data_IF_616297030168
#
_entry.id   IF_616297030168
#
_cell.length_a   1.000
_cell.length_b   1.000
_cell.length_c   1.000
_cell.angle_alpha   90.00
_cell.angle_beta   90.00
_cell.angle_gamma   90.00
#
_symmetry.space_group_name_H-M   'P 1'
#
loop_
_entity.id
_entity.type
_entity.pdbx_description
1 polymer ?
#
# COMPACT_ATOMS: atom_id res chain seq x y z
N UNK A 1 18.13 -2.51 -6.64
CA UNK A 1 17.51 -1.29 -7.02
C UNK A 1 17.23 -1.02 -8.36
N UNK A 2 16.16 -1.60 -9.13
CA UNK A 2 15.78 -0.38 -10.19
C UNK A 2 15.89 0.97 -9.97
N UNK A 3 17.22 1.58 -10.63
CA UNK A 3 17.10 3.16 -10.73
C UNK A 3 16.17 3.23 -11.99
N UNK A 4 15.11 3.79 -11.38
CA UNK A 4 14.34 4.92 -12.08
C UNK A 4 14.97 6.08 -12.31
N UNK A 5 15.79 6.19 -13.47
CA UNK A 5 16.47 7.23 -13.95
C UNK A 5 15.47 8.42 -14.77
N UNK A 6 14.76 9.31 -13.77
CA UNK A 6 14.03 9.98 -14.29
C UNK A 6 13.74 10.41 -15.69
N UNK A 7 12.98 9.96 -16.23
CA UNK A 7 12.46 10.51 -17.21
C UNK A 7 13.47 11.64 -18.08
N UNK A 8 14.34 11.61 -19.02
CA UNK A 8 14.98 12.80 -19.55
C UNK A 8 14.02 13.36 -20.71
N UNK A 9 13.24 13.71 -20.58
CA UNK A 9 12.27 14.62 -21.92
C UNK A 9 13.43 15.09 -23.01
N UNK A 10 14.53 15.92 -22.67
CA UNK A 10 15.00 17.08 -23.36
C UNK A 10 15.98 15.63 -24.93
N UNK A 11 16.81 14.57 -23.97
CA UNK A 11 17.11 13.52 -24.64
C UNK A 11 16.29 12.62 -25.25
N UNK A 12 15.21 12.31 -25.27
CA UNK A 12 14.13 11.52 -25.75
C UNK A 12 13.48 12.53 -26.80
N UNK A 13 13.37 13.75 -26.57
CA UNK A 13 13.08 15.03 -27.88
C UNK A 13 14.32 14.87 -28.97
N UNK A 14 15.49 14.75 -28.34
CA UNK A 14 16.59 14.60 -29.42
C UNK A 14 16.71 13.36 -30.37
N UNK A 15 16.60 12.39 -29.79
CA UNK A 15 17.10 10.81 -30.03
C UNK A 15 15.62 10.86 -31.26
N UNK A 16 14.33 11.44 -30.96
CA UNK A 16 13.03 11.35 -31.66
C UNK A 16 13.64 12.20 -33.15
N UNK A 17 13.83 13.58 -33.11
CA UNK A 17 14.73 14.33 -33.99
C UNK A 17 15.61 13.77 -34.84
N UNK A 18 16.44 12.88 -34.50
CA UNK A 18 17.59 11.97 -34.44
C UNK A 18 16.73 11.28 -35.95
N UNK A 19 15.80 10.67 -35.81
CA UNK A 19 15.22 9.74 -36.43
C UNK A 19 14.10 10.08 -37.40
N UNK A 20 14.18 11.56 -37.39
CA UNK A 20 13.38 12.48 -38.45
C UNK A 20 12.59 12.63 -38.23
N UNK A 21 11.52 12.75 -36.77
CA UNK A 21 10.63 13.01 -36.15
C UNK A 21 10.57 14.76 -36.44
N UNK A 22 9.35 15.51 -36.60
CA UNK A 22 9.12 16.90 -36.72
C UNK A 22 9.09 17.37 -35.18
N UNK A 23 9.95 18.77 -34.76
CA UNK A 23 10.21 18.73 -33.66
C UNK A 23 8.85 18.76 -32.50
N UNK A 24 8.23 19.14 -33.17
CA UNK A 24 6.43 19.59 -32.46
C UNK A 24 5.70 18.25 -32.33
N UNK A 25 6.01 17.51 -33.28
CA UNK A 25 5.26 16.12 -32.34
C UNK A 25 6.61 15.47 -31.86
N UNK A 26 8.14 15.46 -31.96
CA UNK A 26 8.56 15.17 -31.01
C UNK A 26 8.59 15.56 -28.92
N UNK A 27 8.19 16.33 -29.22
CA UNK A 27 7.72 17.60 -27.74
C UNK A 27 6.67 16.59 -27.40
N UNK A 28 5.27 17.39 -28.25
CA UNK A 28 4.21 16.63 -28.03
C UNK A 28 3.90 15.02 -27.31
N UNK A 29 4.73 14.33 -28.00
CA UNK A 29 4.77 12.83 -27.80
C UNK A 29 5.68 12.34 -26.12
N UNK A 30 6.77 13.82 -25.86
CA UNK A 30 7.47 13.46 -25.07
C UNK A 30 6.77 14.03 -23.72
N UNK A 31 5.78 14.86 -23.90
CA UNK A 31 4.76 15.19 -22.37
C UNK A 31 3.73 14.56 -22.19
N UNK A 32 3.30 13.30 -23.38
CA UNK A 32 1.99 12.65 -23.00
C UNK A 32 2.73 11.48 -22.36
N UNK A 33 3.98 11.25 -22.86
CA UNK A 33 5.09 10.18 -21.84
C UNK A 33 5.13 10.42 -20.48
N UNK A 34 5.30 11.69 -20.45
CA UNK A 34 5.92 11.87 -19.14
C UNK A 34 4.91 12.04 -18.38
N UNK A 35 3.40 12.27 -18.91
CA UNK A 35 2.20 12.70 -17.98
C UNK A 35 1.85 11.12 -17.64
N UNK A 36 1.86 10.33 -18.62
CA UNK A 36 1.51 8.74 -18.40
C UNK A 36 2.44 7.81 -17.06
N UNK A 37 3.64 8.20 -17.01
CA UNK A 37 4.81 8.05 -16.52
C UNK A 37 4.34 8.31 -14.96
N UNK A 38 4.39 9.72 -14.92
CA UNK A 38 4.12 10.19 -13.54
C UNK A 38 2.50 9.91 -12.93
N UNK A 39 1.38 9.69 -14.04
CA UNK A 39 0.46 8.92 -13.34
C UNK A 39 0.45 7.64 -12.59
N UNK A 40 1.52 6.85 -13.90
CA UNK A 40 2.09 5.51 -13.21
C UNK A 40 2.90 5.08 -11.69
N UNK A 41 3.60 6.19 -11.77
CA UNK A 41 4.53 6.54 -10.69
C UNK A 41 3.48 6.60 -8.98
N UNK A 42 2.80 7.69 -9.46
CA UNK A 42 1.34 8.20 -8.54
C UNK A 42 0.96 6.53 -8.09
N UNK A 43 0.36 6.28 -9.17
CA UNK A 43 -0.14 4.38 -8.80
C UNK A 43 0.04 3.84 -8.07
N UNK A 44 1.66 3.62 -8.44
CA UNK A 44 2.01 2.79 -7.20
C UNK A 44 2.74 3.31 -6.36
N UNK A 45 2.74 4.31 -6.14
CA UNK A 45 2.95 4.69 -4.71
C UNK A 45 1.76 4.76 -3.79
N UNK A 46 0.74 4.93 -4.31
CA UNK A 46 -0.83 5.17 -4.00
C UNK A 46 -0.97 3.73 -3.21
N UNK A 47 -0.70 2.51 -4.14
CA UNK A 47 -0.84 0.93 -3.91
C UNK A 47 0.45 0.79 -2.94
N UNK A 48 1.28 1.12 -2.82
CA UNK A 48 2.28 0.97 -1.42
C UNK A 48 1.81 1.47 -0.23
N UNK A 49 0.90 2.52 -0.14
CA UNK A 49 0.91 3.08 1.05
C UNK A 49 -0.34 2.41 1.24
N UNK A 50 -1.39 2.18 0.62
CA UNK A 50 -2.44 1.08 0.93
C UNK A 50 -2.28 -0.42 1.25
N UNK A 51 -1.34 -0.66 0.93
CA UNK A 51 -0.62 -1.90 1.34
C UNK A 51 -0.57 -2.29 2.71
N UNK A 52 0.87 -1.09 2.78
CA UNK A 52 0.87 -0.71 4.15
C UNK A 52 -0.45 -0.64 5.33
N UNK A 53 -1.04 0.49 4.93
CA UNK A 53 -2.51 0.68 5.61
C UNK A 53 -2.97 -0.43 6.07
N UNK A 54 -3.56 -1.28 4.99
CA UNK A 54 -4.17 -2.84 5.15
C UNK A 54 -2.98 -3.38 6.38
N UNK A 55 -2.05 -3.76 6.18
CA UNK A 55 -1.52 -4.52 6.81
C UNK A 55 -0.90 -4.35 8.24
N UNK A 56 -1.18 -3.20 8.55
CA UNK A 56 -1.45 -2.55 9.71
C UNK A 56 -2.40 -2.34 10.79
N UNK A 57 -3.60 -2.02 9.61
CA UNK A 57 -5.09 -2.70 9.63
C UNK A 57 -5.36 -4.03 10.75
N UNK A 58 -4.77 -4.82 9.79
CA UNK A 58 -4.58 -6.66 9.69
C UNK A 58 -4.10 -6.66 10.78
N UNK A 59 -2.87 -6.46 11.31
CA UNK A 59 -2.03 -6.13 12.37
C UNK A 59 -2.57 -5.93 14.04
N UNK A 60 -3.42 -4.99 13.71
CA UNK A 60 -4.66 -4.18 15.03
C UNK A 60 -5.75 -4.88 15.41
N UNK A 61 -6.07 -5.10 14.04
CA UNK A 61 -7.46 -6.30 14.14
C UNK A 61 -7.32 -7.86 14.95
N UNK A 62 -5.84 -8.23 14.25
CA UNK A 62 -5.21 -9.99 15.44
C UNK A 62 -5.32 -9.22 16.57
N UNK A 63 -4.25 -8.30 17.02
CA UNK A 63 -3.92 -7.60 18.38
C UNK A 63 -5.62 -8.01 19.12
N UNK A 64 -6.61 -7.08 18.37
CA UNK A 64 -7.70 -6.85 19.03
C UNK A 64 -8.52 -8.20 19.41
N UNK A 65 -8.52 -9.28 18.53
CA UNK A 65 -8.79 -10.87 18.38
C UNK A 65 -8.26 -11.43 19.39
N UNK A 66 -6.84 -11.13 19.85
CA UNK A 66 -6.38 -12.43 20.80
C UNK A 66 -6.10 -11.31 22.36
N UNK A 67 -6.65 -10.06 22.43
CA UNK A 67 -7.27 -9.47 23.84
C UNK A 67 -8.53 -10.17 24.08
N UNK A 68 -9.66 -10.07 23.40
CA UNK A 68 -11.20 -10.28 23.11
C UNK A 68 -11.19 -12.04 23.65
N UNK A 69 -10.10 -12.50 23.40
CA UNK A 69 -10.00 -13.95 23.28
C UNK A 69 -9.81 -14.52 25.00
N UNK A 70 -8.81 -13.35 25.41
CA UNK A 70 -7.95 -13.58 26.97
C UNK A 70 -9.18 -13.13 27.75
N UNK A 71 -9.81 -12.22 27.69
CA UNK A 71 -10.81 -11.91 28.25
C UNK A 71 -12.03 -12.78 28.33
N UNK A 72 -12.11 -13.25 27.35
CA UNK A 72 -13.53 -14.43 27.70
C UNK A 72 -13.16 -15.30 28.45
N UNK A 73 -11.80 -15.55 28.07
CA UNK A 73 -11.22 -16.78 29.16
C UNK A 73 -11.63 -16.90 30.37
N UNK A 74 -10.74 -15.87 30.74
CA UNK A 74 -10.99 -14.68 32.13
C UNK A 74 -12.42 -14.78 33.08
N UNK A 75 -12.85 -14.19 31.62
CA UNK A 75 -14.81 -14.24 32.39
C UNK A 75 -14.82 -15.81 32.75
N UNK A 76 -14.69 -16.72 31.55
CA UNK A 76 -15.29 -18.14 31.84
C UNK A 76 -14.42 -18.64 33.03
N UNK A 77 -13.68 -18.14 33.31
CA UNK A 77 -12.82 -18.88 34.57
C UNK A 77 -13.32 -18.42 35.37
N UNK A 78 -13.70 -16.80 35.87
CA UNK A 78 -14.68 -16.61 37.33
C UNK A 78 -15.62 -17.07 37.32
N UNK A 79 -16.32 -17.30 35.98
CA UNK A 79 -18.03 -18.07 36.33
C UNK A 79 -18.02 -19.21 37.01
N UNK A 80 -16.92 -20.17 36.07
CA UNK A 80 -16.78 -21.70 36.54
C UNK A 80 -16.60 -21.75 38.30
N UNK A 81 -15.39 -20.51 38.45
CA UNK A 81 -15.50 -20.82 39.93
C UNK A 81 -16.52 -20.37 40.67
N UNK A 82 -17.37 -19.26 40.29
CA UNK A 82 -18.21 -19.00 40.96
C UNK A 82 -19.46 -20.28 41.05
N UNK A 83 -20.00 -20.74 40.32
CA UNK A 83 -20.91 -21.82 39.62
C UNK A 83 -20.35 -23.05 41.32
N UNK A 84 -19.15 -23.51 41.00
CA UNK A 84 -18.33 -24.20 41.69
C UNK A 84 -18.68 -24.22 43.44
N UNK A 85 -18.12 -23.02 43.50
CA UNK A 85 -18.65 -22.04 45.03
C UNK A 85 -20.40 -22.01 45.49
N UNK A 86 -21.17 -22.00 44.47
CA UNK A 86 -22.36 -21.79 44.69
C UNK A 86 -22.98 -23.35 44.77
N UNK A 87 -22.16 -24.43 43.94
CA UNK A 87 -23.01 -25.53 44.32
C UNK A 87 -22.80 -26.67 45.41
N UNK A 88 -21.44 -25.98 45.87
CA UNK A 88 -20.88 -27.23 47.12
C UNK A 88 -20.68 -25.95 48.64
N UNK A 89 -22.05 -25.11 48.27
CA UNK A 89 -21.43 -24.39 49.53
C UNK A 89 -23.27 -23.79 49.87
#
# INVERSE_FOLDING_TARGET
MIKTELFNTHQFVKDLKAAGMDEKQAEVLAENQLVMLETHIATKADILDLKRDIAEFKAESKKDTEWMKRLLLGIGIAVGFAAVKYLFS
#
